data_IF_071607803465
#
_entry.id   IF_071607803465
#
_cell.length_a   1.000
_cell.length_b   1.000
_cell.length_c   1.000
_cell.angle_alpha   90.00
_cell.angle_beta   90.00
_cell.angle_gamma   90.00
#
_symmetry.space_group_name_H-M   'P 1'
#
loop_
_entity.id
_entity.type
_entity.pdbx_description
1 polymer ?
#
# COMPACT_ATOMS: atom_id res chain seq x y z
N UNK A 1 -14.38 10.03 -9.59
CA UNK A 1 -14.32 11.29 -10.57
C UNK A 1 -14.22 12.77 -9.86
N UNK A 2 -15.34 12.95 -8.35
CA UNK A 2 -14.49 14.19 -8.29
C UNK A 2 -13.19 14.04 -7.58
N UNK A 3 -12.52 13.18 -6.70
CA UNK A 3 -10.97 13.30 -6.20
C UNK A 3 -10.18 13.54 -7.18
N UNK A 4 -10.44 12.77 -8.61
CA UNK A 4 -9.68 13.28 -9.73
C UNK A 4 -9.71 14.76 -10.51
N UNK A 5 -10.55 14.84 -10.41
CA UNK A 5 -10.76 16.17 -10.96
C UNK A 5 -10.22 17.23 -10.06
N UNK A 6 -10.51 17.26 -8.62
CA UNK A 6 -9.54 17.96 -7.50
C UNK A 6 -8.38 17.83 -7.77
N UNK A 7 -7.78 16.59 -8.31
CA UNK A 7 -6.04 16.29 -7.80
C UNK A 7 -5.56 16.93 -9.28
N UNK A 8 -6.28 16.82 -10.35
CA UNK A 8 -5.57 17.46 -11.81
C UNK A 8 -5.73 18.36 -11.77
N UNK A 9 -7.08 19.39 -10.91
CA UNK A 9 -7.06 20.76 -10.57
C UNK A 9 -5.53 20.96 -10.06
N UNK A 10 -5.71 20.70 -8.59
CA UNK A 10 -4.26 20.90 -8.18
C UNK A 10 -3.06 20.98 -7.97
N UNK A 11 -3.00 19.68 -9.10
CA UNK A 11 -1.47 19.35 -9.82
C UNK A 11 -1.36 20.71 -10.95
N UNK A 12 -2.20 21.15 -11.91
CA UNK A 12 -2.13 22.23 -12.98
C UNK A 12 -1.83 22.71 -12.43
N UNK A 13 -2.48 23.61 -11.32
CA UNK A 13 -2.52 24.93 -10.86
C UNK A 13 -0.93 25.57 -9.97
N UNK A 14 -0.16 23.96 -9.23
CA UNK A 14 0.84 24.57 -9.10
C UNK A 14 2.02 24.67 -10.27
N UNK A 15 1.85 24.04 -10.95
CA UNK A 15 2.89 24.14 -12.28
C UNK A 15 4.38 22.99 -11.95
N UNK A 16 4.09 22.52 -11.08
CA UNK A 16 5.22 21.73 -10.62
C UNK A 16 5.12 20.16 -10.56
N UNK A 17 5.49 19.30 -11.16
CA UNK A 17 5.71 18.36 -11.65
C UNK A 17 6.96 17.90 -10.36
N UNK A 18 7.15 16.86 -9.69
CA UNK A 18 7.69 16.65 -8.70
C UNK A 18 8.74 15.86 -9.14
N UNK A 19 10.10 15.97 -8.80
CA UNK A 19 11.61 14.97 -8.97
C UNK A 19 11.54 14.35 -9.88
N UNK A 20 10.66 12.94 -9.50
CA UNK A 20 10.91 11.75 -9.88
C UNK A 20 9.74 11.34 -11.34
N UNK A 21 9.46 12.66 -12.18
CA UNK A 21 8.32 12.49 -13.17
C UNK A 21 9.06 12.64 -14.24
N UNK A 22 10.37 13.27 -14.28
CA UNK A 22 11.41 12.83 -15.51
C UNK A 22 12.01 11.78 -15.64
N UNK A 23 12.46 11.16 -14.55
CA UNK A 23 12.96 10.19 -14.36
C UNK A 23 11.85 8.56 -15.41
N UNK A 24 10.32 9.25 -15.04
CA UNK A 24 8.95 8.13 -15.38
C UNK A 24 9.19 7.87 -16.88
N UNK A 25 9.34 9.76 -17.33
CA UNK A 25 9.21 9.96 -18.40
C UNK A 25 10.16 8.92 -19.82
N UNK A 26 11.40 8.76 -18.89
CA UNK A 26 12.46 8.43 -19.71
C UNK A 26 12.45 6.96 -19.55
N UNK A 27 11.77 6.35 -18.60
CA UNK A 27 11.63 5.06 -18.57
C UNK A 27 10.86 4.55 -19.69
N UNK A 28 9.66 5.44 -19.56
CA UNK A 28 8.27 5.30 -20.86
C UNK A 28 8.82 5.32 -22.20
N UNK A 29 9.96 6.22 -22.38
CA UNK A 29 10.62 6.30 -23.89
C UNK A 29 12.04 5.19 -24.11
N UNK A 30 11.83 4.40 -23.36
CA UNK A 30 13.05 2.91 -23.32
C UNK A 30 11.52 1.84 -23.78
N UNK A 31 10.44 2.18 -22.93
CA UNK A 31 9.55 0.72 -23.41
C UNK A 31 8.84 1.66 -25.38
N UNK A 32 9.23 2.80 -25.83
CA UNK A 32 8.69 3.14 -26.65
C UNK A 32 9.89 3.06 -27.98
N UNK A 33 11.07 2.59 -27.40
CA UNK A 33 12.13 1.93 -28.21
C UNK A 33 12.78 3.22 -28.28
N UNK A 34 12.61 4.62 -27.54
CA UNK A 34 13.59 5.89 -27.64
C UNK A 34 14.70 5.70 -26.47
N UNK A 35 15.43 4.20 -26.52
CA UNK A 35 16.68 4.01 -25.89
C UNK A 35 17.76 5.00 -25.94
N UNK A 36 18.02 5.94 -26.02
CA UNK A 36 19.17 7.03 -26.42
C UNK A 36 20.53 6.79 -25.60
N UNK A 37 20.39 6.16 -24.61
CA UNK A 37 21.28 5.99 -23.74
C UNK A 37 21.84 4.22 -23.90
N UNK A 38 20.96 3.48 -24.77
CA UNK A 38 21.34 2.04 -24.48
C UNK A 38 20.85 1.38 -23.13
N UNK A 39 20.27 1.96 -22.32
CA UNK A 39 20.63 1.95 -20.94
C UNK A 39 19.53 0.57 -20.64
N UNK A 40 18.77 -0.27 -21.37
CA UNK A 40 17.26 -0.73 -20.94
C UNK A 40 16.34 -0.37 -19.99
N UNK A 41 15.14 -0.85 -19.96
CA UNK A 41 14.01 -0.68 -18.66
C UNK A 41 15.00 -0.88 -17.46
N UNK A 42 15.28 0.06 -16.47
CA UNK A 42 16.18 0.00 -15.45
C UNK A 42 14.82 0.35 -13.80
N UNK A 43 13.69 0.08 -14.07
CA UNK A 43 12.49 0.40 -13.30
C UNK A 43 11.25 -0.26 -13.45
N UNK A 44 10.42 -1.03 -12.65
CA UNK A 44 9.43 -1.69 -12.82
C UNK A 44 8.47 -1.06 -13.67
N UNK A 45 8.03 -2.28 -14.64
CA UNK A 45 7.49 -1.49 -16.15
C UNK A 45 6.35 -1.14 -16.13
N UNK A 46 5.49 -1.51 -15.03
CA UNK A 46 4.04 -1.13 -14.83
C UNK A 46 3.49 0.19 -14.86
N UNK A 47 4.44 0.83 -14.69
CA UNK A 47 4.16 2.27 -14.39
C UNK A 47 4.32 2.95 -15.70
N UNK A 48 5.80 2.97 -15.57
CA UNK A 48 6.12 3.43 -17.27
C UNK A 48 5.19 2.54 -18.56
N UNK A 49 4.40 1.50 -18.65
CA UNK A 49 3.68 1.15 -19.35
C UNK A 49 2.38 2.16 -19.28
N UNK A 50 1.63 2.44 -18.49
CA UNK A 50 0.84 3.10 -17.94
C UNK A 50 0.55 4.56 -18.96
N UNK A 51 1.80 5.41 -18.22
CA UNK A 51 2.45 6.39 -19.46
C UNK A 51 2.66 6.50 -20.42
N UNK A 52 3.55 5.11 -21.18
CA UNK A 52 3.36 5.01 -22.46
C UNK A 52 2.08 4.97 -23.40
N UNK A 53 1.21 4.74 -22.63
CA UNK A 53 -0.19 4.32 -23.50
C UNK A 53 -0.79 5.92 -23.23
N UNK A 54 -0.79 6.25 -22.10
CA UNK A 54 -0.95 8.16 -21.56
C UNK A 54 -0.59 9.08 -22.56
N UNK A 55 0.74 8.85 -23.17
CA UNK A 55 1.78 9.48 -24.37
C UNK A 55 1.11 9.03 -25.44
N UNK A 56 0.38 8.34 -25.90
CA UNK A 56 -0.43 7.94 -27.00
C UNK A 56 -1.09 9.24 -27.72
N UNK A 57 -1.65 9.87 -26.87
CA UNK A 57 -3.45 11.08 -26.58
C UNK A 57 -2.80 11.97 -26.06
N UNK A 58 -1.93 12.77 -25.87
CA UNK A 58 -1.84 13.80 -24.87
C UNK A 58 -0.36 13.98 -25.06
N UNK A 59 0.14 15.11 -24.36
CA UNK A 59 1.56 15.46 -24.10
C UNK A 59 2.24 15.09 -23.03
N UNK A 60 3.45 15.41 -22.94
CA UNK A 60 3.81 14.47 -21.71
C UNK A 60 3.25 15.12 -20.69
N UNK A 61 3.61 16.77 -20.41
CA UNK A 61 3.03 16.78 -19.19
C UNK A 61 1.83 16.70 -18.92
N UNK A 62 0.89 16.97 -19.82
CA UNK A 62 -0.80 16.43 -20.08
C UNK A 62 -0.72 14.89 -19.22
N UNK A 63 -0.08 14.04 -20.00
CA UNK A 63 0.24 12.45 -19.88
C UNK A 63 0.46 12.39 -18.37
N UNK A 64 1.69 13.39 -17.45
CA UNK A 64 1.68 12.84 -16.06
C UNK A 64 0.93 13.22 -15.61
N UNK A 65 0.42 14.67 -15.31
CA UNK A 65 -0.90 14.87 -14.79
C UNK A 65 -2.07 14.01 -14.37
N UNK A 66 -2.25 13.83 -15.59
CA UNK A 66 -3.43 12.52 -15.88
C UNK A 66 -3.24 11.54 -15.32
N UNK A 67 -2.10 11.02 -15.67
CA UNK A 67 -1.43 9.24 -14.42
C UNK A 67 -1.45 9.85 -13.16
N UNK A 68 -0.98 11.07 -12.69
CA UNK A 68 -0.83 11.30 -11.48
C UNK A 68 -2.11 11.39 -10.55
N UNK A 69 -3.49 11.91 -10.92
CA UNK A 69 -4.14 12.32 -10.49
C UNK A 69 -5.11 11.03 -10.61
N UNK A 70 -4.89 10.16 -11.52
CA UNK A 70 -5.48 8.82 -12.28
C UNK A 70 -4.94 8.00 -10.60
N UNK A 71 -3.64 7.59 -10.61
CA UNK A 71 -3.28 6.46 -9.59
C UNK A 71 -3.61 6.90 -8.48
N UNK A 72 -3.75 8.39 -7.78
CA UNK A 72 -4.52 8.82 -6.02
C UNK A 72 -5.61 8.69 -6.40
N UNK A 73 -6.07 8.89 -7.61
CA UNK A 73 -7.80 8.31 -7.29
C UNK A 73 -8.49 7.21 -7.14
N UNK A 74 -7.87 6.23 -8.27
CA UNK A 74 -8.46 4.88 -8.51
C UNK A 74 -8.16 4.17 -7.29
N UNK A 75 -7.22 4.43 -6.14
CA UNK A 75 -7.43 3.65 -4.56
C UNK A 75 -8.36 3.49 -4.35
N UNK A 76 -9.50 4.82 -4.09
CA UNK A 76 -10.61 4.38 -3.77
C UNK A 76 -11.40 3.15 -3.42
N UNK A 77 -11.36 2.46 -5.19
CA UNK A 77 -12.05 1.35 -5.53
C UNK A 77 -11.73 0.43 -4.96
N UNK A 78 -10.59 0.03 -4.62
CA UNK A 78 -10.02 -1.58 -4.15
C UNK A 78 -10.07 -1.48 -3.14
N UNK A 79 -9.68 -0.29 -2.15
CA UNK A 79 -9.84 0.04 -0.81
C UNK A 79 -11.01 -0.18 -0.38
N UNK A 80 -12.07 0.54 -0.79
CA UNK A 80 -13.61 0.43 -0.32
C UNK A 80 -13.87 -1.42 -0.41
N UNK A 81 -13.26 -1.96 -1.35
CA UNK A 81 -13.90 -3.16 -1.66
C UNK A 81 -13.18 -4.02 -0.68
N UNK A 82 -11.87 -3.79 0.05
CA UNK A 82 -11.34 -4.23 0.93
C UNK A 82 -11.54 -3.91 2.44
N UNK A 83 -11.90 -2.94 2.44
CA UNK A 83 -12.57 -2.72 3.48
C UNK A 83 -14.05 -3.04 3.89
N UNK A 84 -15.20 -2.96 2.48
CA UNK A 84 -16.22 -4.13 2.87
C UNK A 84 -16.24 -5.48 3.28
N UNK A 85 -14.94 -5.92 2.77
CA UNK A 85 -14.64 -7.24 3.39
C UNK A 85 -14.65 -7.38 4.47
N UNK A 86 -13.72 -6.65 5.45
CA UNK A 86 -13.56 -6.59 6.70
C UNK A 86 -14.85 -6.26 7.46
N UNK A 87 -15.27 -5.07 7.56
CA UNK A 87 -16.70 -4.32 7.92
C UNK A 87 -17.82 -4.66 7.79
N UNK A 88 -17.85 -5.47 6.46
CA UNK A 88 -19.25 -6.11 6.15
C UNK A 88 -19.56 -4.93 5.46
N UNK A 89 -21.12 -4.39 5.05
CA UNK A 89 -21.97 -3.68 4.62
C UNK A 89 -21.80 -2.13 5.26
N UNK A 90 -22.61 -1.61 5.13
CA UNK A 90 -22.61 0.05 5.71
C UNK A 90 -22.19 1.22 5.56
N UNK A 91 -22.22 2.27 6.53
CA UNK A 91 -21.27 3.48 6.20
C UNK A 91 -19.59 3.51 6.34
N UNK A 92 -19.35 2.74 7.28
CA UNK A 92 -18.05 2.27 7.49
C UNK A 92 -16.85 2.41 6.01
N UNK A 93 -17.09 1.24 5.16
CA UNK A 93 -15.94 1.08 4.18
C UNK A 93 -15.98 2.53 3.45
N UNK A 94 -17.18 3.24 3.11
CA UNK A 94 -17.14 4.91 2.92
C UNK A 94 -16.30 5.82 3.22
N UNK A 95 -16.32 5.72 4.45
CA UNK A 95 -15.84 6.63 5.46
C UNK A 95 -14.50 6.18 5.49
N UNK A 96 -14.10 4.90 5.34
CA UNK A 96 -12.33 4.83 5.61
C UNK A 96 -12.03 5.11 4.29
N UNK A 97 -12.49 4.59 2.91
CA UNK A 97 -12.12 5.44 1.74
C UNK A 97 -12.16 6.42 1.21
N UNK A 98 -12.79 7.02 2.08
CA UNK A 98 -12.79 8.65 1.73
C UNK A 98 -11.12 9.54 2.31
N UNK A 99 -11.55 8.77 3.81
CA UNK A 99 -10.02 9.09 4.84
C UNK A 99 -8.57 8.28 3.90
N UNK A 100 -8.57 7.46 3.08
CA UNK A 100 -7.51 6.89 2.14
C UNK A 100 -7.16 7.89 1.19
N UNK A 101 -8.08 8.00 0.42
CA UNK A 101 -7.80 9.16 -0.81
C UNK A 101 -7.60 10.56 -0.49
N UNK A 102 -8.13 11.27 0.38
CA UNK A 102 -7.60 12.39 0.80
C UNK A 102 -6.23 12.17 2.07
N UNK A 103 -5.62 10.94 2.13
CA UNK A 103 -5.06 11.13 3.21
C UNK A 103 -3.18 12.23 3.23
N UNK A 104 -3.47 12.90 3.77
CA UNK A 104 -2.02 13.65 3.64
C UNK A 104 -0.76 13.09 3.36
N UNK A 105 -0.39 12.15 3.79
CA UNK A 105 1.22 11.27 3.20
C UNK A 105 0.52 11.22 1.52
N UNK A 106 -0.56 11.22 0.81
CA UNK A 106 -0.70 10.58 -0.06
C UNK A 106 -0.22 11.99 -1.03
N UNK A 107 -1.15 12.82 -0.17
CA UNK A 107 -0.97 14.21 -1.09
C UNK A 107 0.34 14.70 -0.93
N UNK A 108 1.31 14.34 0.00
CA UNK A 108 2.63 14.65 0.25
C UNK A 108 3.13 14.11 -0.84
N UNK A 109 3.37 12.90 -1.10
CA UNK A 109 3.44 11.85 -1.88
C UNK A 109 3.22 12.29 -3.83
N UNK A 110 2.45 12.89 -3.70
CA UNK A 110 1.80 13.34 -5.15
C UNK A 110 2.85 14.44 -5.89
N UNK A 111 3.36 15.58 -4.71
CA UNK A 111 3.83 16.10 -4.71
C UNK A 111 5.79 16.03 -5.31
N UNK A 112 6.42 15.21 -4.50
CA UNK A 112 7.19 14.88 -4.81
C UNK A 112 7.15 13.52 -6.29
N UNK A 113 6.49 13.17 -6.64
CA UNK A 113 5.99 12.38 -7.75
C UNK A 113 6.09 11.08 -7.51
N UNK A 114 5.59 10.85 -6.41
CA UNK A 114 5.70 8.79 -6.05
C UNK A 114 4.17 8.54 -6.89
N UNK A 115 3.81 8.30 -7.93
CA UNK A 115 3.00 7.97 -8.94
C UNK A 115 2.52 6.22 -9.03
N UNK A 116 4.32 5.69 -9.22
CA UNK A 116 4.25 4.50 -9.59
C UNK A 116 4.16 4.10 -8.23
N UNK A 117 4.82 3.89 -6.47
CA UNK A 117 4.50 3.62 -5.65
C UNK A 117 2.95 3.62 -5.11
N UNK A 118 1.98 4.69 -5.41
CA UNK A 118 0.32 4.70 -5.44
C UNK A 118 0.43 4.02 -6.20
N UNK A 119 0.45 3.71 -7.69
CA UNK A 119 -0.10 2.67 -8.40
C UNK A 119 0.43 1.58 -7.67
N UNK A 120 1.12 1.18 -7.15
CA UNK A 120 1.71 -0.35 -6.29
C UNK A 120 0.78 -0.40 -4.67
N UNK A 121 0.18 0.48 -4.51
CA UNK A 121 -0.72 0.78 -3.53
C UNK A 121 -2.21 0.37 -3.91
N UNK A 122 -2.46 0.78 -5.15
CA UNK A 122 -3.76 0.63 -5.67
C UNK A 122 -3.72 -0.81 -5.96
N UNK A 123 -2.69 -1.71 -6.10
CA UNK A 123 -2.38 -3.28 -6.79
C UNK A 123 -2.06 -3.81 -4.68
N UNK A 124 -1.96 -3.22 -4.36
CA UNK A 124 -1.73 -4.05 -2.87
C UNK A 124 -3.30 -3.71 -2.02
N UNK A 125 -3.78 -2.46 -1.97
CA UNK A 125 -5.20 -2.68 -1.83
C UNK A 125 -6.45 -3.99 -2.54
N UNK A 126 -6.16 -3.87 -3.81
CA UNK A 126 -6.49 -5.03 -4.35
C UNK A 126 -6.38 -6.60 -3.94
N UNK A 127 -5.21 -6.74 -3.72
CA UNK A 127 -4.57 -7.58 -3.37
C UNK A 127 -4.82 -8.19 -1.93
N UNK A 128 -5.74 -7.00 -0.99
CA UNK A 128 -6.35 -7.28 0.32
C UNK A 128 -7.86 -8.10 0.01
N UNK A 129 -8.35 -7.82 -1.31
CA UNK A 129 -9.57 -8.09 -1.80
C UNK A 129 -9.70 -9.62 -1.64
N UNK A 130 -8.73 -9.98 -2.41
CA UNK A 130 -8.72 -11.14 -2.77
C UNK A 130 -7.71 -12.46 -1.45
N UNK A 131 -6.85 -11.98 -0.91
CA UNK A 131 -6.49 -12.25 0.64
C UNK A 131 -7.30 -12.81 1.46
N UNK A 132 -8.36 -12.02 1.73
CA UNK A 132 -9.80 -11.96 2.61
C UNK A 132 -10.44 -13.06 2.31
N UNK A 133 -10.40 -13.16 1.49
CA UNK A 133 -11.46 -14.22 0.63
C UNK A 133 -10.30 -15.55 1.01
N UNK A 134 -9.66 -15.50 0.68
CA UNK A 134 -8.37 -16.61 0.65
C UNK A 134 -8.44 -17.16 2.43
N UNK A 135 -8.29 -16.05 3.23
CA UNK A 135 -8.30 -16.41 4.92
C UNK A 135 -9.46 -16.99 4.99
N UNK A 136 -10.41 -17.05 4.23
CA UNK A 136 -11.94 -17.60 5.11
C UNK A 136 -12.32 -18.84 4.06
N UNK A 137 -11.74 -18.79 3.01
CA UNK A 137 -11.81 -19.99 2.24
C UNK A 137 -10.48 -20.60 1.57
N UNK A 138 -9.46 -21.03 2.72
CA UNK A 138 -7.94 -21.91 2.29
C UNK A 138 -7.94 -22.43 1.12
N UNK A 139 -9.05 -22.99 0.26
CA UNK A 139 -9.05 -23.94 -0.45
C UNK A 139 -9.64 -23.46 -2.15
N UNK A 140 -10.08 -22.17 -2.22
CA UNK A 140 -10.20 -21.25 -2.95
C UNK A 140 -9.62 -20.80 -4.26
N UNK A 141 -8.94 -21.57 -5.09
CA UNK A 141 -7.84 -21.30 -5.91
C UNK A 141 -7.93 -20.17 -6.70
N UNK A 142 -9.03 -19.79 -7.36
CA UNK A 142 -9.47 -18.83 -8.07
C UNK A 142 -8.97 -17.45 -7.44
N UNK A 143 -8.71 -17.46 -6.36
CA UNK A 143 -8.99 -16.27 -4.90
C UNK A 143 -7.32 -15.80 -5.08
N UNK A 144 -6.58 -17.09 -4.78
CA UNK A 144 -5.23 -17.06 -4.97
C UNK A 144 -4.89 -16.87 -6.08
N UNK A 145 -4.84 -16.99 -7.01
CA UNK A 145 -4.47 -16.71 -8.69
C UNK A 145 -4.65 -15.00 -8.59
N UNK A 146 -5.94 -15.02 -8.29
CA UNK A 146 -5.57 -13.22 -8.40
C UNK A 146 -4.78 -12.51 -7.25
N UNK A 147 -5.14 -12.82 -5.89
CA UNK A 147 -3.89 -12.88 -5.12
C UNK A 147 -2.61 -12.21 -5.78
N UNK A 148 -2.31 -13.56 -6.21
CA UNK A 148 -0.70 -13.69 -6.32
C UNK A 148 -0.62 -12.83 -8.18
N UNK A 149 -1.83 -12.65 -9.03
CA UNK A 149 -1.46 -11.51 -9.82
C UNK A 149 -1.57 -10.46 -9.30
N UNK A 150 -2.36 -9.89 -8.21
CA UNK A 150 -2.10 -8.69 -7.69
C UNK A 150 -0.44 -8.53 -7.03
N UNK A 151 0.09 -9.25 -6.31
CA UNK A 151 0.80 -9.23 -6.18
C UNK A 151 2.52 -8.77 -6.84
N UNK A 152 2.27 -9.28 -8.02
CA UNK A 152 2.99 -9.16 -9.58
C UNK A 152 2.56 -8.03 -9.94
N UNK A 153 1.25 -7.69 -10.01
CA UNK A 153 1.00 -6.06 -10.33
C UNK A 153 1.80 -5.38 -9.09
N UNK A 154 1.75 -5.15 -8.35
CA UNK A 154 2.28 -4.80 -6.80
C UNK A 154 3.91 -4.53 -6.76
N UNK A 155 4.94 -5.78 -7.52
CA UNK A 155 6.11 -5.81 -7.65
C UNK A 155 6.77 -5.00 -8.98
N UNK A 156 6.22 -5.43 -10.18
CA UNK A 156 6.05 -4.70 -11.27
C UNK A 156 5.92 -2.98 -11.14
N UNK A 157 4.94 -2.57 -10.05
CA UNK A 157 4.86 -1.42 -10.02
C UNK A 157 5.95 -0.43 -9.17
N UNK A 158 6.47 -0.72 -8.19
CA UNK A 158 7.36 0.19 -7.68
C UNK A 158 8.13 -1.17 -6.81
N UNK A 159 9.86 -0.68 -6.49
CA UNK A 159 10.03 -1.56 -5.92
C UNK A 159 10.31 -1.88 -4.23
N UNK A 160 10.19 -0.63 -3.83
CA UNK A 160 9.71 -0.44 -2.24
C UNK A 160 8.44 -0.71 -1.78
N UNK A 161 7.29 -1.06 -2.96
CA UNK A 161 6.09 -1.94 -2.52
C UNK A 161 6.68 -3.56 -2.47
N UNK A 162 7.08 -4.08 -3.37
CA UNK A 162 8.02 -5.15 -3.34
C UNK A 162 8.42 -5.72 -1.99
N UNK A 163 9.16 -4.45 -1.65
CA UNK A 163 10.05 -4.79 -0.15
C UNK A 163 9.32 -4.84 0.51
N UNK A 164 8.04 -4.53 0.70
CA UNK A 164 7.08 -4.03 1.54
C UNK A 164 6.22 -5.45 1.77
N UNK A 165 5.62 -5.95 0.72
CA UNK A 165 5.42 -7.28 0.61
C UNK A 165 5.95 -8.43 0.93
N UNK A 166 7.24 -8.54 1.00
CA UNK A 166 8.24 -9.21 1.05
C UNK A 166 8.39 -9.73 3.08
N UNK A 167 8.83 -7.91 3.24
CA UNK A 167 8.05 -7.75 4.95
C UNK A 167 6.41 -8.42 5.51
N UNK A 168 6.55 -7.88 4.68
CA UNK A 168 4.45 -8.60 4.96
C UNK A 168 4.17 -9.97 5.19
N UNK A 169 4.70 -10.60 3.98
CA UNK A 169 4.65 -12.30 4.28
C UNK A 169 5.63 -12.73 5.62
N UNK A 170 7.17 -12.41 5.65
CA UNK A 170 7.94 -12.95 6.92
C UNK A 170 6.96 -12.67 8.16
N UNK A 171 6.18 -10.87 8.40
CA UNK A 171 5.57 -10.70 9.63
C UNK A 171 4.20 -11.65 9.96
N UNK A 172 3.88 -11.36 8.65
CA UNK A 172 2.19 -12.55 8.95
C UNK A 172 2.74 -14.12 9.35
N UNK A 173 3.85 -14.48 8.33
CA UNK A 173 4.13 -15.95 8.77
C UNK A 173 4.34 -16.02 10.50
N UNK A 174 5.75 -15.36 10.82
CA UNK A 174 5.73 -14.59 12.23
C UNK A 174 4.80 -14.60 12.89
N UNK A 175 3.57 -14.34 12.91
CA UNK A 175 2.52 -14.13 13.56
C UNK A 175 1.49 -15.07 13.55
N UNK A 176 1.22 -15.77 12.71
CA UNK A 176 0.65 -16.90 12.31
C UNK A 176 1.84 -17.70 12.93
N UNK A 177 2.45 -18.15 13.07
CA UNK A 177 3.83 -19.30 13.88
C UNK A 177 3.32 -19.24 15.54
N UNK A 178 3.81 -17.82 15.64
CA UNK A 178 3.29 -17.59 17.11
C UNK A 178 1.94 -17.74 17.39
N UNK A 179 0.44 -17.36 16.91
CA UNK A 179 -0.60 -17.89 17.29
C UNK A 179 -0.90 -19.38 17.23
N UNK A 180 -0.21 -20.01 16.44
CA UNK A 180 -0.37 -21.93 16.32
C UNK A 180 0.32 -22.33 17.60
N UNK A 181 1.26 -21.85 17.93
CA UNK A 181 2.17 -21.89 18.98
C UNK A 181 1.47 -22.03 19.85
N UNK A 182 0.80 -20.92 20.50
CA UNK A 182 -0.35 -20.86 20.93
C UNK A 182 -1.71 -21.82 21.65
N UNK A 183 -1.76 -22.31 20.16
CA UNK A 183 -3.35 -23.26 20.28
C UNK A 183 -2.98 -24.50 18.59
N UNK A 184 -1.74 -25.11 18.86
CA UNK A 184 -1.16 -26.30 18.49
C UNK A 184 -2.13 -27.02 17.84
N UNK A 185 -3.22 -27.22 18.14
CA UNK A 185 -4.38 -28.37 17.42
C UNK A 185 -5.39 -27.48 16.38
N UNK A 186 -4.59 -26.39 16.41
CA UNK A 186 -5.41 -25.58 15.12
C UNK A 186 -5.36 -25.71 14.03
N UNK A 187 -5.78 -26.63 12.82
CA UNK A 187 -5.47 -26.68 11.12
C UNK A 187 -5.64 -26.10 10.58
N UNK A 188 -6.63 -24.72 10.41
CA UNK A 188 -6.66 -23.87 10.13
C UNK A 188 -5.38 -23.19 9.37
N UNK A 189 -4.74 -22.70 11.04
CA UNK A 189 -3.64 -21.80 11.05
C UNK A 189 -2.45 -22.49 9.84
N UNK A 190 -2.26 -23.91 10.18
CA UNK A 190 -1.36 -24.62 9.34
C UNK A 190 -1.54 -24.46 7.78
N UNK A 191 -2.74 -24.68 7.17
CA UNK A 191 -3.50 -24.41 6.38
C UNK A 191 -3.32 -23.19 5.62
N UNK A 192 -3.63 -22.04 6.23
CA UNK A 192 -3.54 -20.68 6.13
C UNK A 192 -1.95 -20.54 5.66
N UNK A 193 -1.07 -20.96 6.42
CA UNK A 193 0.48 -20.60 6.70
C UNK A 193 0.88 -21.31 5.07
N UNK A 194 0.66 -22.75 4.92
CA UNK A 194 0.37 -23.43 3.38
C UNK A 194 0.25 -22.55 1.88
N UNK A 195 -1.17 -21.58 2.33
CA UNK A 195 -1.81 -21.00 1.39
C UNK A 195 -1.20 -20.04 1.00
N UNK A 196 -0.40 -19.62 2.07
CA UNK A 196 0.10 -18.08 1.97
C UNK A 196 1.73 -18.46 1.17
N UNK A 197 2.37 -19.61 1.73
CA UNK A 197 3.61 -19.62 0.31
C UNK A 197 3.36 -20.00 -0.27
N UNK A 198 2.40 -20.94 -0.89
CA UNK A 198 1.42 -20.73 -2.33
C UNK A 198 1.14 -19.59 -3.06
N UNK A 199 0.57 -18.89 -2.40
CA UNK A 199 0.04 -17.25 -2.85
C UNK A 199 1.63 -16.64 -3.23
N UNK A 200 2.76 -16.55 -2.65
CA UNK A 200 3.52 -15.82 -2.70
C UNK A 200 4.89 -16.61 -3.06
N UNK A 201 4.77 -17.87 -3.83
CA UNK A 201 5.58 -18.79 -4.61
C UNK A 201 5.13 -18.27 -6.38
N UNK A 202 3.73 -18.16 -6.16
CA UNK A 202 2.92 -18.06 -7.15
C UNK A 202 2.93 -16.54 -7.95
N UNK A 203 2.92 -15.52 -6.90
CA UNK A 203 3.34 -14.12 -6.77
C UNK A 203 4.56 -13.94 -7.54
N UNK A 204 6.08 -14.47 -7.13
CA UNK A 204 7.07 -14.46 -7.48
C UNK A 204 7.09 -15.02 -8.86
N UNK A 205 6.55 -16.08 -9.31
CA UNK A 205 6.92 -16.83 -10.65
C UNK A 205 6.14 -15.65 -11.32
N UNK A 206 4.80 -15.63 -11.46
CA UNK A 206 4.02 -14.29 -12.30
C UNK A 206 4.97 -12.79 -12.25
N UNK A 207 6.06 -12.91 -11.24
CA UNK A 207 7.02 -11.44 -11.13
C UNK A 207 8.01 -11.45 -11.45
N UNK A 208 8.44 -12.72 -12.31
CA UNK A 208 9.69 -13.30 -13.12
C UNK A 208 10.17 -12.29 -14.20
N UNK A 209 9.10 -11.79 -15.03
CA UNK A 209 9.02 -10.27 -16.47
C UNK A 209 9.74 -9.65 -16.23
N UNK A 210 10.09 -9.29 -14.96
CA UNK A 210 10.31 -7.83 -13.73
C UNK A 210 11.70 -8.21 -13.77
N UNK A 211 12.37 -9.40 -13.50
CA UNK A 211 13.49 -9.63 -13.06
C UNK A 211 14.97 -9.02 -13.32
N UNK A 212 14.52 -8.24 -15.10
CA UNK A 212 15.86 -7.51 -15.30
C UNK A 212 15.66 -6.52 -15.17
N UNK A 213 14.44 -5.50 -14.36
CA UNK A 213 14.35 -4.13 -13.85
C UNK A 213 14.98 -4.24 -12.43
N UNK A 214 14.81 -5.41 -11.72
CA UNK A 214 15.20 -5.39 -10.65
C UNK A 214 16.77 -5.66 -10.17
N UNK A 215 17.41 -6.71 -11.46
CA UNK A 215 18.79 -6.65 -11.76
C UNK A 215 19.33 -5.57 -11.16
N UNK A 216 19.28 -4.57 -12.35
CA UNK A 216 19.75 -3.05 -12.30
C UNK A 216 19.25 -2.30 -10.88
N UNK A 217 18.42 -2.86 -11.01
CA UNK A 217 17.86 -2.03 -9.03
C UNK A 217 19.10 -2.26 -7.83
N UNK A 218 19.38 -3.75 -8.11
CA UNK A 218 20.41 -4.38 -7.28
C UNK A 218 21.46 -3.67 -7.22
N UNK A 219 21.86 -3.54 -8.37
CA UNK A 219 23.55 -2.65 -8.51
C UNK A 219 23.31 -1.51 -9.03
N UNK A 220 22.24 -0.79 -8.68
CA UNK A 220 22.20 0.68 -8.46
C UNK A 220 22.15 1.66 -7.23
N UNK A 221 22.94 2.57 -6.88
CA UNK A 221 22.80 3.49 -6.34
C UNK A 221 21.78 3.59 -5.41
N UNK A 222 20.28 3.61 -5.96
CA UNK A 222 18.86 3.74 -5.54
C UNK A 222 18.70 2.45 -4.39
N UNK A 223 19.33 1.45 -4.64
CA UNK A 223 19.38 0.27 -3.23
C UNK A 223 20.14 0.85 -2.18
N UNK A 224 21.51 1.62 -2.38
CA UNK A 224 21.82 1.86 -1.38
C UNK A 224 21.35 2.91 -0.31
N UNK A 225 20.56 4.03 -1.12
CA UNK A 225 19.39 4.89 -0.60
C UNK A 225 18.36 4.11 0.60
N UNK A 226 18.12 2.81 0.06
CA UNK A 226 17.28 2.29 1.02
C UNK A 226 17.75 1.13 2.14
N UNK A 227 18.98 1.39 2.62
CA UNK A 227 20.51 0.55 2.93
C UNK A 227 19.38 0.02 4.42
N UNK A 228 18.74 -1.43 4.22
CA UNK A 228 18.51 -1.84 5.28
C UNK A 228 19.66 -2.05 6.47
N UNK A 229 19.31 -1.52 7.76
CA UNK A 229 20.26 -1.63 8.43
C UNK A 229 21.28 -0.71 8.89
N UNK A 230 21.62 -0.17 8.26
CA UNK A 230 21.71 1.54 7.98
C UNK A 230 20.97 3.05 8.87
N UNK A 231 21.03 2.84 10.23
CA UNK A 231 20.06 4.15 11.00
C UNK A 231 21.33 4.99 11.02
N UNK A 232 20.64 5.88 10.90
CA UNK A 232 21.25 7.02 10.94
C UNK A 232 20.91 8.57 11.28
N UNK A 233 21.46 10.02 11.38
CA UNK A 233 20.80 10.74 12.13
C UNK A 233 19.41 10.89 11.30
N UNK A 234 19.81 11.12 10.40
CA UNK A 234 18.23 11.51 9.69
C UNK A 234 17.13 10.65 9.98
N UNK A 235 17.42 9.38 10.27
CA UNK A 235 16.27 8.36 10.80
C UNK A 235 15.72 8.86 12.00
N UNK A 236 16.79 9.49 13.30
CA UNK A 236 16.50 9.70 14.21
C UNK A 236 15.24 11.31 14.30
N UNK A 237 15.91 12.27 13.71
CA UNK A 237 15.38 13.35 13.24
C UNK A 237 14.10 13.29 12.83
N UNK A 238 13.79 12.64 11.85
CA UNK A 238 12.27 12.06 11.67
C UNK A 238 11.67 11.54 12.12
N UNK A 239 11.85 10.82 12.98
CA UNK A 239 11.27 10.00 14.38
C UNK A 239 11.09 10.98 15.27
N UNK A 240 11.97 11.93 15.50
CA UNK A 240 11.68 12.95 16.77
C UNK A 240 10.71 13.76 15.97
N UNK A 241 10.73 14.65 14.47
CA UNK A 241 9.94 15.18 13.72
C UNK A 241 8.68 14.69 13.87
N UNK A 242 8.08 13.56 13.33
CA UNK A 242 7.05 13.26 13.04
C UNK A 242 6.43 12.36 14.15
N UNK A 243 7.01 12.28 15.20
CA UNK A 243 6.04 11.66 16.46
C UNK A 243 6.06 12.38 17.20
N UNK A 244 6.77 13.41 17.52
CA UNK A 244 6.78 15.07 18.64
C UNK A 244 6.18 16.05 18.38
N UNK A 245 6.95 16.43 16.96
CA UNK A 245 5.81 18.16 16.53
C UNK A 245 4.82 18.19 16.63
N UNK A 246 4.17 19.51 17.22
CA UNK A 246 2.90 19.55 17.43
C UNK A 246 2.23 19.83 16.42
N UNK A 247 2.55 20.00 14.89
CA UNK A 247 1.89 19.70 13.46
C UNK A 247 1.87 18.31 13.08
N UNK A 248 2.53 17.43 13.81
CA UNK A 248 2.30 15.98 13.59
C UNK A 248 1.09 14.92 14.86
N UNK A 249 0.80 16.19 15.58
CA UNK A 249 0.28 15.24 16.56
C UNK A 249 -1.29 14.58 16.09
N UNK A 250 -1.98 15.14 15.57
CA UNK A 250 -3.27 14.46 14.56
C UNK A 250 -3.04 13.56 13.92
N UNK A 251 -1.61 12.98 13.47
CA UNK A 251 -1.25 12.04 12.55
C UNK A 251 -0.72 10.54 13.75
N UNK A 252 0.04 11.62 14.84
CA UNK A 252 0.10 10.53 15.90
C UNK A 252 -0.49 9.80 16.61
N UNK A 253 -2.04 10.77 16.83
CA UNK A 253 -3.39 10.13 17.69
C UNK A 253 -4.03 8.90 16.43
N UNK A 254 -4.03 9.55 15.44
CA UNK A 254 -4.61 8.68 14.06
C UNK A 254 -3.95 7.55 13.65
N UNK A 255 -2.26 7.27 14.22
CA UNK A 255 -2.24 6.33 14.68
C UNK A 255 -2.43 5.42 15.49
N UNK A 256 -1.90 5.81 17.19
CA UNK A 256 -2.80 5.20 18.50
C UNK A 256 -3.83 4.56 18.00
N UNK A 257 -4.98 5.36 17.43
CA UNK A 257 -6.55 5.21 17.31
C UNK A 257 -6.59 3.97 16.45
N UNK A 258 -5.68 3.87 15.40
CA UNK A 258 -5.63 3.17 14.54
C UNK A 258 -5.08 1.99 14.59
N UNK A 259 -4.26 1.66 15.64
CA UNK A 259 -3.39 0.63 16.12
C UNK A 259 -4.42 -0.11 17.13
N UNK A 260 -5.07 0.82 18.25
CA UNK A 260 -5.89 0.01 18.73
C UNK A 260 -7.42 -0.09 18.37
N UNK A 261 -7.31 0.17 17.12
CA UNK A 261 -8.51 -0.65 16.12
C UNK A 261 -8.25 -1.91 15.79
N UNK A 262 -6.57 -2.42 15.12
CA UNK A 262 -6.34 -3.58 15.06
C UNK A 262 -6.13 -4.53 15.71
N UNK A 263 -5.92 -3.99 17.12
CA UNK A 263 -5.45 -4.61 18.69
C UNK A 263 -7.29 -5.38 19.19
N UNK A 264 -8.40 -4.21 18.72
CA UNK A 264 -9.76 -4.96 18.42
C UNK A 264 -10.15 -6.32 17.57
N UNK A 265 -9.44 -6.19 15.94
CA UNK A 265 -10.05 -6.90 15.72
C UNK A 265 -9.36 -8.00 15.74
N UNK A 266 -7.59 -8.02 16.34
CA UNK A 266 -7.57 -9.51 16.87
C UNK A 266 -8.26 -10.02 17.66
N UNK A 267 -8.89 -9.39 18.49
CA UNK A 267 -9.68 -10.04 19.37
C UNK A 267 -11.07 -10.45 18.39
N UNK A 268 -11.69 -10.05 17.66
CA UNK A 268 -12.43 -10.48 17.05
C UNK A 268 -12.90 -11.62 16.13
N UNK A 269 -11.43 -11.20 14.64
CA UNK A 269 -11.51 -11.85 13.88
C UNK A 269 -9.87 -11.64 14.30
N UNK A 270 -9.41 -13.00 14.29
CA UNK A 270 -7.87 -13.16 14.81
C UNK A 270 -7.30 -13.10 13.45
N UNK A 271 -7.56 -13.67 12.30
CA UNK A 271 -6.62 -13.54 11.19
C UNK A 271 -6.67 -12.63 10.24
N UNK A 272 -8.05 -11.74 10.26
CA UNK A 272 -7.61 -10.31 9.66
C UNK A 272 -7.07 -9.22 10.90
N UNK A 273 -7.51 -9.46 11.82
CA UNK A 273 -6.45 -9.11 13.09
C UNK A 273 -4.60 -9.08 12.68
N UNK A 274 -4.33 -10.26 12.57
CA UNK A 274 -3.25 -10.50 12.04
C UNK A 274 -2.61 -10.16 10.66
N UNK A 275 -3.56 -9.82 9.91
CA UNK A 275 -3.00 -9.50 8.56
C UNK A 275 -2.79 -7.91 8.51
N UNK A 276 -3.88 -7.13 9.45
CA UNK A 276 -3.71 -5.60 9.59
C UNK A 276 -2.44 -5.12 10.55
N UNK A 277 -2.07 -6.18 11.19
CA UNK A 277 -0.83 -6.34 11.61
C UNK A 277 0.43 -6.48 11.50
N UNK A 278 0.80 -7.36 10.52
CA UNK A 278 1.76 -7.58 9.41
C UNK A 278 2.07 -6.69 8.65
N UNK A 279 0.69 -5.99 8.35
CA UNK A 279 0.94 -5.08 7.34
C UNK A 279 1.26 -3.63 7.88
N UNK A 280 1.22 -3.48 9.52
CA UNK A 280 1.14 -2.52 9.64
C UNK A 280 2.94 -2.66 9.82
N UNK A 281 3.37 -4.01 10.62
CA UNK A 281 4.29 -3.84 11.25
C UNK A 281 5.82 -3.89 10.03
N UNK A 282 4.97 -4.65 8.43
CA UNK A 282 6.08 -4.39 7.51
C UNK A 282 6.48 -3.06 7.24
N UNK A 283 5.33 -1.88 7.52
CA UNK A 283 6.01 -0.77 7.44
C UNK A 283 6.63 -0.39 7.70
N UNK A 284 6.27 -0.33 9.38
CA UNK A 284 7.29 -0.16 10.56
C UNK A 284 8.78 -0.29 10.81
N UNK A 285 8.65 -1.63 10.50
CA UNK A 285 9.97 -2.10 10.59
C UNK A 285 10.80 -1.23 9.50
N UNK A 286 10.61 -1.18 8.42
CA UNK A 286 12.03 -0.54 7.89
C UNK A 286 11.87 1.37 8.07
N UNK A 287 10.68 1.66 8.63
CA UNK A 287 10.91 3.35 8.70
C UNK A 287 11.99 2.67 10.04
N UNK A 288 11.95 2.20 10.84
CA UNK A 288 13.35 2.27 11.90
C UNK A 288 14.27 1.99 11.61
N UNK A 289 14.17 1.15 10.59
CA UNK A 289 15.88 0.34 10.62
C UNK A 289 16.48 0.43 8.84
N UNK A 290 16.12 1.88 8.34
CA UNK A 290 16.74 2.82 7.26
C UNK A 290 16.74 3.77 7.61
N UNK A 291 17.85 4.69 6.36
CA UNK A 291 18.43 5.57 6.33
C UNK A 291 17.68 6.89 5.82
N UNK A 292 16.38 6.24 5.49
CA UNK A 292 15.17 6.87 4.56
C UNK A 292 14.03 6.48 5.11
N UNK A 293 13.72 7.28 5.99
CA UNK A 293 12.44 6.15 7.05
C UNK A 293 10.71 6.80 6.47
N UNK A 294 11.29 8.04 6.25
CA UNK A 294 9.75 8.80 5.48
C UNK A 294 9.31 7.91 4.22
N UNK A 295 10.16 7.29 3.30
CA UNK A 295 9.57 6.43 2.33
C UNK A 295 8.65 5.63 2.73
N UNK A 296 9.11 4.91 3.92
CA UNK A 296 8.19 3.61 4.26
C UNK A 296 6.43 4.14 5.27
N UNK A 297 6.61 5.19 5.76
CA UNK A 297 5.47 5.67 6.13
C UNK A 297 4.26 5.97 5.31
N UNK A 298 4.20 5.70 3.70
CA UNK A 298 3.82 5.81 2.93
C UNK A 298 2.77 4.50 2.68
N UNK A 299 3.01 3.33 3.78
CA UNK A 299 2.45 2.37 3.72
C UNK A 299 1.17 2.00 5.09
N UNK A 300 1.83 2.55 5.93
CA UNK A 300 1.22 3.05 7.02
C UNK A 300 -0.92 3.23 6.82
N UNK A 301 -0.96 4.17 6.16
CA UNK A 301 -2.56 4.93 5.69
C UNK A 301 -3.40 3.69 5.76
N UNK A 302 -3.15 2.42 4.81
CA UNK A 302 -3.71 1.34 4.62
C UNK A 302 -4.41 0.29 5.84
N UNK A 303 -3.42 -0.17 6.44
CA UNK A 303 -3.83 -0.53 8.08
C UNK A 303 -4.78 0.19 8.98
N UNK A 304 -3.65 1.68 9.24
CA UNK A 304 -4.24 2.02 10.45
C UNK A 304 -5.49 2.49 9.91
N UNK A 305 -6.01 3.28 8.58
CA UNK A 305 -7.40 3.58 8.61
C UNK A 305 -8.62 2.70 8.14
N UNK A 306 -8.21 1.44 8.24
CA UNK A 306 -8.65 0.21 8.44
C UNK A 306 -9.10 -0.16 9.79
N UNK A 307 -7.84 -0.04 10.49
CA UNK A 307 -7.86 0.02 12.56
C UNK A 307 -8.87 1.10 12.60
N UNK A 308 -8.76 2.00 12.44
CA UNK A 308 -9.41 3.29 12.55
C UNK A 308 -11.09 3.51 12.74
N UNK A 309 -11.35 3.31 11.43
CA UNK A 309 -12.47 2.32 11.03
C UNK A 309 -13.64 1.35 11.85
N UNK A 310 -12.69 0.89 12.59
CA UNK A 310 -12.96 -0.71 13.19
C UNK A 310 -13.09 0.07 14.63
N UNK A 311 -12.06 1.03 15.21
CA UNK A 311 -12.17 1.84 16.36
C UNK A 311 -13.71 2.24 16.55
N UNK A 312 -13.59 3.47 15.85
CA UNK A 312 -14.60 4.30 15.72
C UNK A 312 -16.38 3.43 15.64
N UNK A 313 -16.27 2.37 14.61
CA UNK A 313 -17.39 1.52 14.86
C UNK A 313 -17.91 0.71 15.77
N UNK A 314 -17.33 0.47 16.53
CA UNK A 314 -17.34 0.33 17.77
C UNK A 314 -17.14 1.07 18.97
N UNK A 315 -16.92 2.27 18.90
CA UNK A 315 -16.98 3.08 19.96
C UNK A 315 -18.79 3.88 20.04
N UNK A 316 -18.77 3.83 18.26
CA UNK A 316 -20.52 4.36 18.59
C UNK A 316 -21.63 3.87 19.10
N UNK A 317 -21.80 2.76 18.93
CA UNK A 317 -22.69 2.41 20.05
C UNK A 317 -22.50 2.29 21.43
N UNK A 318 -21.48 2.39 21.66
CA UNK A 318 -21.52 2.76 23.64
C UNK A 318 -21.94 4.05 23.96
N UNK A 319 -21.59 5.18 22.81
CA UNK A 319 -22.28 6.36 22.94
C UNK A 319 -23.31 6.44 22.94
N UNK A 320 -24.20 6.27 24.21
CA UNK A 320 -25.64 6.28 23.90
C UNK A 320 -26.25 7.24 24.42
N UNK A 321 -26.66 7.51 22.81
CA UNK A 321 -27.40 8.82 22.17
C UNK A 321 -27.50 8.70 20.75
N UNK A 322 -26.46 7.78 20.25
CA UNK A 322 -26.51 7.64 18.28
C UNK A 322 -27.59 6.65 17.66
N UNK A 323 -28.39 5.97 18.61
CA UNK A 323 -29.07 5.05 18.61
C UNK A 323 -30.95 5.03 17.21
N UNK A 324 -30.87 6.43 17.04
CA UNK A 324 -31.39 7.01 16.55
C UNK A 324 -31.44 7.26 15.27
N UNK A 325 -30.29 7.19 14.68
CA UNK A 325 -29.82 7.98 13.19
C UNK A 325 -29.36 6.43 11.63
N UNK A 326 -29.04 5.67 12.98
CA UNK A 326 -28.01 4.29 11.52
C UNK A 326 -29.06 3.79 10.93
N UNK A 327 -30.38 3.28 11.34
CA UNK A 327 -31.58 2.59 10.93
C UNK A 327 -32.01 3.44 9.51
N UNK A 328 -31.57 4.37 8.63
CA UNK A 328 -31.66 4.81 7.54
C UNK A 328 -30.86 5.04 6.36
N UNK A 329 -29.23 3.65 6.48
CA UNK A 329 -28.84 3.67 4.88
C UNK A 329 -28.42 2.37 4.81
#
# INVERSE_FOLDING_TARGET
MASFLLKFYIIRLNNGLGADYGAYLKWADVLRGLDVVGGGLRYPPIYPILLSFSLLFLDEVTALIVCAAFTFSVIVFPYYLAAKKIFGGGIFPIISSLLIVFNMLYSEMIGWGGNANMLALVFLAAFLIFWTNCIRNVKNMKDKLLAAFFISATVGSHYLAAAHLLMFFLSFLFLLLVAWYKNRRDNNLKNLAKSTLIIGLMGFILSTPYIFSYTHILNSAVLHETNLLSVDQRTLDFLRHYLFEYRFMFNTCLLFLGIIGVLILIREDKLLGITLAALFISGCLPTFFTSHPARWIYFWPIPLLLGLSIFVKKLLPKLKGFNYYVKLV
#
